data_IF_264535344617
#
_entry.id   IF_264535344617
#
_cell.length_a   1.000
_cell.length_b   1.000
_cell.length_c   1.000
_cell.angle_alpha   90.00
_cell.angle_beta   90.00
_cell.angle_gamma   90.00
#
_symmetry.space_group_name_H-M   'P 1'
#
loop_
_entity.id
_entity.type
_entity.pdbx_description
1 polymer ?
#
# COMPACT_ATOMS: atom_id res chain seq x y z
N UNK A 1 0.58 -28.26 15.17
CA UNK A 1 0.13 -28.67 13.79
C UNK A 1 1.23 -27.22 12.57
N UNK A 2 1.26 -27.65 11.49
CA UNK A 2 1.99 -26.86 10.59
C UNK A 2 0.87 -26.25 10.36
N UNK A 3 0.98 -24.87 10.10
CA UNK A 3 0.01 -23.64 9.47
C UNK A 3 0.63 -23.90 8.22
N UNK A 4 -0.59 -23.25 7.38
CA UNK A 4 -0.41 -23.33 5.59
C UNK A 4 0.69 -22.07 5.32
N UNK A 5 0.55 -21.63 4.14
CA UNK A 5 1.27 -20.70 3.38
C UNK A 5 1.22 -19.19 4.24
N UNK A 6 2.15 -18.13 4.13
CA UNK A 6 1.66 -17.29 4.58
C UNK A 6 0.10 -16.96 3.53
N UNK A 7 0.58 -16.61 2.77
CA UNK A 7 -0.76 -16.41 1.46
C UNK A 7 -2.23 -17.28 2.16
N UNK A 8 -2.07 -18.30 2.07
CA UNK A 8 -3.10 -19.07 2.49
C UNK A 8 -3.89 -18.45 4.56
N UNK A 9 -2.91 -18.18 4.78
CA UNK A 9 -2.95 -17.90 6.26
C UNK A 9 -3.69 -16.40 6.48
N UNK A 10 -3.38 -15.64 5.90
CA UNK A 10 -3.17 -14.08 5.95
C UNK A 10 -5.46 -14.05 5.34
N UNK A 11 -5.74 -15.03 4.67
CA UNK A 11 -6.95 -14.91 3.58
C UNK A 11 -7.02 -13.94 2.66
N UNK A 12 -8.45 -13.80 2.49
CA UNK A 12 -8.98 -12.67 1.41
C UNK A 12 -9.16 -11.62 2.29
N UNK A 13 -9.15 -11.56 3.64
CA UNK A 13 -9.52 -10.48 4.73
C UNK A 13 -9.00 -9.61 5.54
N UNK A 14 -7.59 -9.74 5.44
CA UNK A 14 -6.41 -9.50 6.67
C UNK A 14 -5.50 -8.58 5.28
N UNK A 15 -5.03 -7.20 5.33
CA UNK A 15 -4.40 -6.25 4.74
C UNK A 15 -3.16 -5.37 5.39
N UNK A 16 -2.29 -5.23 4.76
CA UNK A 16 -1.42 -4.07 5.36
C UNK A 16 -1.09 -3.09 4.24
N UNK A 17 -0.88 -2.00 5.20
CA UNK A 17 -0.58 -0.92 4.66
C UNK A 17 0.77 -0.12 4.60
N UNK A 18 1.10 0.35 3.80
CA UNK A 18 2.63 1.07 3.30
C UNK A 18 3.37 1.90 4.43
N UNK A 19 3.06 1.97 6.16
CA UNK A 19 3.26 2.64 6.78
C UNK A 19 4.52 2.52 7.07
N UNK A 20 5.69 2.00 6.26
CA UNK A 20 6.93 1.82 6.85
C UNK A 20 8.26 2.90 5.73
N UNK A 21 8.79 3.80 6.67
CA UNK A 21 9.70 4.86 6.36
C UNK A 21 10.69 4.40 6.07
N UNK A 22 11.38 3.32 5.16
CA UNK A 22 12.52 3.20 4.46
C UNK A 22 12.49 2.56 3.73
N UNK A 23 13.45 2.64 2.57
CA UNK A 23 13.12 0.97 1.32
C UNK A 23 13.26 -0.21 1.86
N UNK A 24 14.22 -0.77 2.32
CA UNK A 24 14.71 -2.25 2.88
C UNK A 24 13.22 -2.83 3.80
N UNK A 25 12.42 -1.92 4.06
CA UNK A 25 11.38 -2.41 4.99
C UNK A 25 10.35 -2.60 4.22
N UNK A 26 10.44 -1.80 2.64
CA UNK A 26 8.86 -1.46 1.83
C UNK A 26 9.19 -3.07 0.45
N UNK A 27 11.03 -2.92 0.47
CA UNK A 27 11.27 -3.94 -0.16
C UNK A 27 10.81 -5.85 0.28
N UNK A 28 10.96 -5.66 1.73
CA UNK A 28 10.73 -6.86 2.55
C UNK A 28 8.90 -6.90 2.50
N UNK A 29 8.04 -5.90 2.38
CA UNK A 29 6.96 -5.91 2.53
C UNK A 29 6.36 -6.57 0.95
N UNK A 30 7.12 -6.00 -0.08
CA UNK A 30 5.98 -6.53 -1.27
C UNK A 30 7.43 -7.68 -1.38
N UNK A 31 8.32 -8.24 -0.94
CA UNK A 31 8.85 -9.67 -1.13
C UNK A 31 8.04 -10.85 -0.63
N UNK A 32 7.06 -10.41 0.62
CA UNK A 32 7.09 -11.91 1.37
C UNK A 32 5.10 -11.51 1.51
N UNK A 33 4.54 -10.30 1.25
CA UNK A 33 3.25 -9.86 1.68
C UNK A 33 2.68 -10.26 0.28
N UNK A 34 1.78 -10.99 -0.48
CA UNK A 34 1.03 -11.04 -1.78
C UNK A 34 0.58 -9.15 -2.31
N UNK A 35 1.09 -9.04 -3.04
CA UNK A 35 0.49 -7.41 -3.64
C UNK A 35 -1.20 -6.95 -3.07
N UNK A 36 -2.11 -8.43 -3.33
CA UNK A 36 -3.36 -7.91 -3.42
C UNK A 36 -3.47 -7.54 -2.05
N UNK A 37 -2.60 -7.94 -1.18
CA UNK A 37 -3.19 -7.80 0.69
C UNK A 37 -2.45 -6.65 1.02
N UNK A 38 -1.50 -5.43 0.22
CA UNK A 38 -1.04 -4.33 0.46
C UNK A 38 -1.89 -3.22 -0.44
N UNK A 39 -1.71 -1.77 0.77
CA UNK A 39 -2.40 -0.69 0.69
C UNK A 39 -1.68 0.45 0.62
N UNK A 40 -1.63 1.17 -0.70
CA UNK A 40 -0.95 2.72 -0.25
C UNK A 40 -1.07 3.39 1.17
N UNK A 41 -0.39 3.70 1.70
CA UNK A 41 -0.61 4.57 3.01
C UNK A 41 0.54 5.50 3.43
N UNK A 42 0.82 6.47 3.98
CA UNK A 42 1.75 7.37 4.36
C UNK A 42 1.63 7.62 6.11
N UNK A 43 0.59 7.43 6.64
CA UNK A 43 0.20 8.36 8.11
C UNK A 43 0.53 9.83 7.98
N UNK A 44 0.71 10.61 6.80
CA UNK A 44 1.93 12.02 7.03
C UNK A 44 1.49 12.38 8.33
N UNK A 45 2.13 13.70 8.48
CA UNK A 45 1.88 14.74 9.24
C UNK A 45 1.68 13.96 11.23
N UNK A 46 1.91 12.82 10.83
CA UNK A 46 1.66 11.77 11.76
C UNK A 46 3.19 11.64 12.79
N UNK A 47 3.11 10.56 13.08
CA UNK A 47 4.38 10.28 14.19
C UNK A 47 6.07 10.59 14.13
N UNK A 48 5.95 10.39 12.37
CA UNK A 48 7.18 11.13 12.18
C UNK A 48 7.76 12.03 11.10
N UNK A 49 7.69 12.95 11.27
CA UNK A 49 7.60 14.55 10.09
C UNK A 49 8.96 14.38 9.69
N UNK A 50 9.75 13.99 10.36
CA UNK A 50 11.51 14.38 10.06
C UNK A 50 12.10 14.29 8.60
N UNK A 51 13.26 14.58 8.57
CA UNK A 51 14.20 14.78 7.15
C UNK A 51 14.55 13.86 7.35
N UNK A 52 15.05 12.35 6.25
CA UNK A 52 15.77 11.47 6.72
C UNK A 52 17.27 11.91 5.96
N UNK A 53 17.90 12.51 6.61
CA UNK A 53 19.49 12.16 6.66
C UNK A 53 20.37 11.52 5.45
N UNK A 54 20.09 10.26 4.93
CA UNK A 54 20.48 9.83 4.47
C UNK A 54 20.22 9.87 3.17
N UNK A 55 18.64 10.28 2.98
CA UNK A 55 18.15 10.44 1.08
C UNK A 55 17.93 11.79 0.92
N UNK A 56 17.59 12.35 2.11
CA UNK A 56 17.25 13.92 1.75
C UNK A 56 15.11 14.30 1.81
N UNK A 57 14.72 12.90 2.09
CA UNK A 57 13.00 12.91 1.73
C UNK A 57 12.63 12.76 3.16
N UNK A 58 11.60 13.11 3.35
CA UNK A 58 10.54 13.17 4.37
C UNK A 58 10.01 11.41 4.86
N UNK A 59 10.46 11.34 5.78
CA UNK A 59 10.25 9.89 6.11
C UNK A 59 9.39 9.20 6.01
N UNK A 60 7.96 10.21 5.91
CA UNK A 60 6.60 9.46 5.90
C UNK A 60 5.95 9.56 4.21
N UNK A 61 7.18 10.12 3.43
CA UNK A 61 6.80 10.36 2.08
C UNK A 61 6.86 8.68 1.12
N UNK A 62 6.24 7.78 1.46
CA UNK A 62 6.05 6.58 1.69
C UNK A 62 5.84 6.24 0.00
N UNK A 63 5.17 7.32 -1.23
CA UNK A 63 5.15 6.65 -2.30
C UNK A 63 5.94 6.95 -3.10
N UNK A 64 7.19 7.25 -2.22
CA UNK A 64 8.84 7.34 -3.05
C UNK A 64 9.47 5.85 -3.05
N UNK A 65 8.86 5.44 -1.90
CA UNK A 65 9.31 3.42 -1.80
C UNK A 65 8.88 3.08 -2.57
N UNK A 66 7.42 2.56 -3.34
CA UNK A 66 6.09 2.27 -3.85
C UNK A 66 6.77 2.06 -5.01
N UNK A 67 7.05 3.59 -5.79
CA UNK A 67 7.54 4.28 -6.87
C UNK A 67 8.82 3.54 -7.06
N UNK A 68 10.04 2.86 -5.85
CA UNK A 68 11.39 2.55 -6.49
C UNK A 68 10.94 0.62 -6.71
N UNK A 69 9.94 0.16 -5.81
CA UNK A 69 9.77 -1.01 -5.97
C UNK A 69 10.11 -1.66 -7.15
N UNK A 70 10.72 -2.65 -7.36
CA UNK A 70 10.72 -3.43 -8.86
C UNK A 70 9.32 -4.39 -9.01
N UNK A 71 8.16 -3.83 -9.13
CA UNK A 71 7.10 -3.90 -9.29
C UNK A 71 6.10 -3.76 -10.57
N UNK A 72 5.43 -4.35 -11.47
CA UNK A 72 5.14 -4.06 -12.42
C UNK A 72 4.73 -2.53 -12.24
N UNK A 73 3.83 -2.55 -13.28
CA UNK A 73 3.04 -0.87 -13.12
C UNK A 73 1.11 -1.12 -12.88
N UNK A 74 0.87 -2.30 -13.12
CA UNK A 74 -0.19 -3.03 -12.78
C UNK A 74 -0.68 -3.32 -11.53
N UNK A 75 0.69 -3.94 -10.97
CA UNK A 75 1.06 -4.16 -9.63
C UNK A 75 0.92 -2.61 -8.64
N UNK A 76 1.97 -1.73 -8.74
CA UNK A 76 1.76 -0.46 -8.59
C UNK A 76 -0.04 -0.08 -8.39
N UNK A 77 -0.41 0.02 -9.89
CA UNK A 77 -1.84 0.83 -9.78
C UNK A 77 -3.10 -0.58 -8.69
N UNK A 78 -2.56 -1.40 -8.45
CA UNK A 78 -3.56 -2.43 -7.30
C UNK A 78 -3.02 -1.71 -5.92
N UNK A 79 -2.15 -1.56 -5.45
CA UNK A 79 -1.46 -1.01 -4.16
C UNK A 79 -2.04 0.18 -3.48
N UNK A 80 -1.78 1.46 -5.26
CA UNK A 80 -2.28 2.71 -4.75
C UNK A 80 -3.58 2.73 -4.84
N UNK A 81 -4.37 2.29 -5.70
CA UNK A 81 -6.21 2.47 -5.60
C UNK A 81 -6.43 0.86 -5.84
N UNK A 82 -6.08 0.07 -6.67
CA UNK A 82 -7.12 -1.26 -6.97
C UNK A 82 -7.42 -2.04 -5.34
N UNK A 83 -6.71 -2.17 -4.39
CA UNK A 83 -6.77 -3.04 -3.71
C UNK A 83 -7.44 -2.19 -2.43
N UNK A 84 -7.60 -0.82 -2.54
CA UNK A 84 -8.26 0.35 -1.72
C UNK A 84 -9.42 0.07 -2.40
N UNK A 85 -10.26 0.29 -3.41
CA UNK A 85 -11.14 0.11 -3.84
C UNK A 85 -12.18 -0.99 -3.49
N UNK A 86 -11.68 -2.53 -3.76
CA UNK A 86 -11.77 -3.90 -3.04
C UNK A 86 -12.13 -4.06 -1.76
N UNK A 87 -11.18 -3.45 -1.38
CA UNK A 87 -11.79 -3.69 0.69
C UNK A 87 -12.47 -2.33 0.97
N UNK A 88 -12.16 -1.25 0.58
CA UNK A 88 -13.45 0.06 1.11
C UNK A 88 -14.69 0.32 -0.06
N UNK A 89 -15.67 -0.81 -0.72
CA UNK A 89 -16.32 -1.14 -1.54
C UNK A 89 -17.28 0.34 -1.54
N UNK A 90 -18.04 1.18 0.20
CA UNK A 90 -18.59 2.18 -0.47
C UNK A 90 -17.61 3.07 -0.52
N UNK A 91 -16.63 3.29 -0.53
CA UNK A 91 -15.49 4.59 -1.02
C UNK A 91 -15.90 4.16 -2.89
N UNK A 92 -15.60 2.73 -3.12
CA UNK A 92 -15.37 2.79 -4.75
C UNK A 92 -17.11 2.96 -5.54
N UNK A 93 -18.25 2.81 -4.74
CA UNK A 93 -19.33 3.41 -4.85
C UNK A 93 -19.85 5.05 -5.19
N UNK A 94 -18.98 5.34 -3.80
CA UNK A 94 -19.30 6.60 -3.63
C UNK A 94 -18.14 7.68 -5.15
N UNK A 95 -17.30 7.11 -5.84
CA UNK A 95 -16.14 7.59 -6.53
C UNK A 95 -17.15 7.28 -7.48
N UNK A 96 -17.76 6.45 -7.85
CA UNK A 96 -18.04 6.01 -9.44
C UNK A 96 -19.77 6.79 -9.54
N UNK A 97 -20.30 6.84 -8.18
CA UNK A 97 -21.44 8.04 -8.18
C UNK A 97 -21.02 9.53 -9.04
N UNK A 98 -19.68 9.92 -8.68
CA UNK A 98 -19.61 11.25 -8.94
C UNK A 98 -18.75 11.15 -9.99
N UNK A 99 -18.24 9.88 -10.17
CA UNK A 99 -17.48 10.16 -11.75
C UNK A 99 -18.53 9.98 -13.26
N UNK A 100 -19.91 9.42 -12.23
CA UNK A 100 -20.92 9.45 -13.54
C UNK A 100 -21.76 10.69 -13.20
N UNK A 101 -21.79 11.72 -12.43
CA UNK A 101 -22.44 13.26 -12.45
C UNK A 101 -21.76 14.44 -13.13
N UNK A 102 -20.25 14.14 -13.62
CA UNK A 102 -19.07 15.12 -14.20
C UNK A 102 -19.20 14.61 -15.45
N UNK A 103 -19.49 13.50 -16.00
CA UNK A 103 -19.99 13.02 -17.26
C UNK A 103 -21.44 13.76 -18.05
#
# INVERSE_FOLDING_TARGET
>A
AKLGLLSDLMLKNVFFDTCVYHLPGQELLAKVVPVDNILFASEMIGAVRGIDPETGHHYDDTKRYIDQLPLSAEDKAKIFEGNARRVYGRLSGTIEKQSARTV
#
